data_IF_785847230800
#
_entry.id   IF_785847230800
#
_cell.length_a   1.000
_cell.length_b   1.000
_cell.length_c   1.000
_cell.angle_alpha   90.00
_cell.angle_beta   90.00
_cell.angle_gamma   90.00
#
_symmetry.space_group_name_H-M   'P 1'
#
loop_
_entity.id
_entity.type
_entity.pdbx_description
1 polymer ?
#
# COMPACT_ATOMS: atom_id res chain seq x y z
N UNK A 1 12.39 -0.41 15.05
CA UNK A 1 12.97 -1.22 14.13
C UNK A 1 12.03 -1.45 13.18
N UNK A 2 10.73 -1.92 13.14
CA UNK A 2 9.79 -2.59 12.56
C UNK A 2 9.85 -0.92 11.23
N UNK A 3 9.20 0.02 12.32
CA UNK A 3 9.06 1.05 11.38
C UNK A 3 10.09 1.94 9.99
N UNK A 4 11.48 1.46 10.80
CA UNK A 4 12.23 1.74 9.69
C UNK A 4 12.35 0.75 8.72
N UNK A 5 12.03 -0.30 8.91
CA UNK A 5 12.06 -1.31 7.71
C UNK A 5 11.06 -0.75 7.06
N UNK A 6 9.77 -0.63 7.41
CA UNK A 6 8.54 0.09 6.59
C UNK A 6 8.86 0.70 5.75
N UNK A 7 9.42 1.81 6.38
CA UNK A 7 9.81 3.60 5.31
C UNK A 7 11.12 2.99 4.66
N UNK A 8 11.76 2.03 4.52
CA UNK A 8 13.03 1.68 4.15
C UNK A 8 12.15 1.06 2.44
N UNK A 9 11.28 0.06 3.03
CA UNK A 9 10.76 -0.58 1.77
C UNK A 9 10.24 0.58 1.06
N UNK A 10 9.19 1.18 1.88
CA UNK A 10 8.46 1.90 0.93
C UNK A 10 9.02 3.14 -0.10
N UNK A 11 10.26 3.75 0.64
CA UNK A 11 10.94 4.80 -0.34
C UNK A 11 11.67 3.53 -1.57
N UNK A 12 12.07 2.17 -1.07
CA UNK A 12 12.29 1.49 -2.38
C UNK A 12 11.57 1.19 -3.40
N UNK A 13 10.14 1.17 -3.28
CA UNK A 13 8.86 0.55 -3.86
C UNK A 13 8.67 2.02 -4.55
N UNK A 14 8.91 3.15 -3.77
CA UNK A 14 8.44 4.74 -4.70
C UNK A 14 9.84 4.67 -6.32
N UNK A 15 11.23 4.13 -5.43
CA UNK A 15 12.22 4.43 -5.99
C UNK A 15 12.10 3.85 -8.00
N UNK A 16 11.43 2.68 -7.44
CA UNK A 16 11.05 1.43 -8.69
C UNK A 16 10.43 2.21 -9.43
N UNK A 17 8.99 2.95 -8.67
CA UNK A 17 8.01 3.86 -9.82
C UNK A 17 8.97 4.98 -10.46
N UNK A 18 9.89 5.22 -10.11
CA UNK A 18 10.71 6.54 -10.48
C UNK A 18 11.68 5.93 -11.99
N UNK A 19 11.89 5.04 -11.40
CA UNK A 19 12.74 4.38 -12.63
C UNK A 19 12.36 4.27 -14.14
N UNK A 20 13.09 5.00 -15.13
CA UNK A 20 12.53 5.40 -16.15
C UNK A 20 12.71 4.03 -17.27
N UNK A 21 13.42 3.06 -16.74
CA UNK A 21 13.52 1.78 -17.35
C UNK A 21 12.53 0.62 -17.14
N UNK A 22 11.28 0.77 -15.81
CA UNK A 22 10.69 0.35 -15.36
C UNK A 22 9.39 -0.19 -16.39
N UNK A 23 9.76 -1.68 -16.67
CA UNK A 23 8.71 -2.25 -17.57
C UNK A 23 7.34 -1.52 -17.25
N UNK A 24 6.73 -0.85 -18.73
CA UNK A 24 5.36 -0.40 -18.43
C UNK A 24 4.61 -1.63 -18.27
N UNK A 25 3.83 -1.10 -16.96
CA UNK A 25 2.42 -1.39 -17.00
C UNK A 25 1.51 -1.80 -17.76
N UNK A 26 0.53 -2.99 -18.38
CA UNK A 26 -0.30 -2.38 -18.72
C UNK A 26 -1.83 -2.05 -17.97
N UNK A 27 -1.81 -2.15 -16.57
CA UNK A 27 -2.64 -1.46 -15.73
C UNK A 27 -1.52 -0.56 -14.81
N UNK A 28 -2.16 0.78 -14.43
CA UNK A 28 -1.38 1.65 -13.48
C UNK A 28 -2.16 0.93 -12.11
N UNK A 29 -0.88 1.05 -11.06
CA UNK A 29 -1.40 0.68 -9.90
C UNK A 29 -1.78 1.88 -9.09
N UNK A 30 -2.62 1.63 -7.94
CA UNK A 30 -2.54 3.07 -7.10
C UNK A 30 -1.11 3.64 -6.61
N UNK A 31 -0.78 2.93 -6.42
CA UNK A 31 1.05 3.90 -6.50
C UNK A 31 1.94 4.80 -7.77
N UNK A 32 1.38 3.97 -8.99
CA UNK A 32 1.40 4.47 -9.83
C UNK A 32 0.33 6.48 -9.91
N UNK A 33 -0.42 5.83 -9.80
CA UNK A 33 -1.57 7.27 -9.34
C UNK A 33 -0.89 8.52 -8.71
N UNK A 34 -0.69 7.94 -7.51
CA UNK A 34 0.45 9.01 -6.67
C UNK A 34 1.49 9.57 -6.85
N UNK A 35 2.38 8.48 -7.37
CA UNK A 35 3.62 9.21 -8.43
C UNK A 35 3.09 10.58 -8.88
N UNK A 36 2.11 10.18 -10.02
CA UNK A 36 1.40 10.73 -10.86
C UNK A 36 1.14 12.35 -10.24
N UNK A 37 0.43 12.38 -8.78
CA UNK A 37 -0.07 13.42 -8.38
C UNK A 37 1.27 14.24 -7.93
N UNK A 38 2.20 13.27 -7.57
CA UNK A 38 3.51 13.76 -6.65
C UNK A 38 4.23 14.69 -8.15
N UNK A 39 4.15 13.83 -9.16
CA UNK A 39 4.59 14.67 -10.38
C UNK A 39 3.96 15.53 -10.70
N UNK A 40 2.83 15.99 -11.33
CA UNK A 40 1.43 17.10 -11.32
C UNK A 40 1.67 18.13 -10.37
N UNK A 41 1.73 17.60 -8.90
CA UNK A 41 1.53 18.74 -8.07
C UNK A 41 0.17 19.68 -8.15
N UNK A 42 -0.74 18.77 -8.34
CA UNK A 42 -1.69 19.74 -8.70
C UNK A 42 -2.52 20.37 -7.67
N UNK A 43 -1.88 20.56 -5.95
CA UNK A 43 -2.79 21.47 -5.44
C UNK A 43 -1.82 22.55 -5.00
N UNK A 44 -2.69 23.50 -4.51
CA UNK A 44 -1.47 24.59 -3.65
C UNK A 44 -0.98 24.16 -3.21
N UNK A 45 -0.72 22.93 -2.05
CA UNK A 45 -0.09 22.78 -1.17
C UNK A 45 1.38 21.58 -1.78
N UNK A 46 2.17 21.75 -1.50
CA UNK A 46 3.42 21.06 -2.13
C UNK A 46 2.98 19.20 -1.10
N UNK A 47 2.87 18.09 -2.58
CA UNK A 47 2.94 16.94 -1.82
C UNK A 47 3.85 16.55 -2.36
N UNK A 48 4.54 15.77 -1.34
CA UNK A 48 5.84 15.05 -1.03
C UNK A 48 5.68 13.65 -1.23
N UNK A 49 6.72 12.66 -1.23
CA UNK A 49 6.41 11.27 -1.08
C UNK A 49 6.43 10.82 0.75
N UNK A 50 6.95 11.38 1.73
CA UNK A 50 6.08 11.34 3.27
C UNK A 50 4.55 11.05 3.36
N UNK A 51 4.06 12.53 2.23
CA UNK A 51 2.57 12.04 1.69
C UNK A 51 1.77 10.61 1.69
N UNK A 52 2.76 10.30 0.11
CA UNK A 52 2.26 8.80 -1.08
C UNK A 52 2.78 8.27 0.32
N UNK A 53 3.81 8.04 0.82
CA UNK A 53 4.18 6.70 2.07
C UNK A 53 2.76 6.81 2.90
N UNK A 54 2.22 8.22 3.95
CA UNK A 54 1.17 7.88 4.50
C UNK A 54 0.28 7.30 4.14
N UNK A 55 -0.23 7.66 2.51
CA UNK A 55 -1.55 7.34 1.98
C UNK A 55 -1.27 5.84 1.64
N UNK A 56 -0.36 4.93 1.51
CA UNK A 56 -0.34 3.83 0.94
C UNK A 56 -0.23 3.18 2.29
N UNK A 57 0.05 3.02 3.50
CA UNK A 57 -0.10 2.90 5.02
C UNK A 57 -1.31 3.19 5.40
N UNK A 58 -2.03 4.23 5.64
CA UNK A 58 -3.31 4.37 5.82
C UNK A 58 -4.38 3.67 4.90
N UNK A 59 -4.51 2.97 3.80
CA UNK A 59 -4.87 1.98 3.06
C UNK A 59 -4.78 -0.12 3.50
N UNK A 60 -3.37 0.24 3.35
CA UNK A 60 -2.67 -1.24 3.59
C UNK A 60 -3.00 -2.04 4.90
N UNK A 61 -2.54 -0.64 6.03
CA UNK A 61 -2.76 -1.29 7.27
C UNK A 61 -4.02 -1.96 8.12
N UNK A 62 -4.83 -0.98 7.40
CA UNK A 62 -6.66 -1.08 8.19
C UNK A 62 -7.32 -2.57 6.92
N UNK A 63 -6.84 -2.39 5.70
CA UNK A 63 -7.47 -3.72 5.36
C UNK A 63 -6.91 -4.55 5.33
N UNK A 64 -5.75 -4.97 6.06
CA UNK A 64 -4.81 -6.20 5.93
C UNK A 64 -5.30 -6.90 7.53
N UNK A 65 -4.95 -6.25 8.83
CA UNK A 65 -5.46 -6.12 9.70
C UNK A 65 -6.95 -7.03 9.87
N UNK A 66 -7.96 -6.07 9.39
CA UNK A 66 -9.48 -6.99 9.07
C UNK A 66 -9.46 -7.65 8.47
N UNK A 67 -9.41 -7.84 7.23
CA UNK A 67 -9.30 -8.91 6.52
C UNK A 67 -8.62 -10.31 6.96
N UNK A 68 -7.35 -10.21 7.86
CA UNK A 68 -6.72 -11.25 8.50
C UNK A 68 -7.78 -11.46 9.75
N UNK A 69 -8.42 -10.81 10.55
CA UNK A 69 -8.72 -10.59 11.68
C UNK A 69 -10.28 -11.71 11.02
N UNK A 70 -11.00 -11.41 10.01
CA UNK A 70 -12.18 -12.21 9.18
C UNK A 70 -12.00 -13.43 8.95
N UNK A 71 -10.74 -13.58 8.29
CA UNK A 71 -10.20 -15.13 7.78
C UNK A 71 -10.11 -15.94 9.20
N UNK A 72 -9.67 -15.34 10.32
CA UNK A 72 -9.24 -15.93 11.76
C UNK A 72 -10.92 -16.02 12.29
N UNK A 73 -11.74 -15.78 12.31
CA UNK A 73 -12.92 -15.80 12.56
C UNK A 73 -13.29 -17.03 11.60
N UNK A 74 -13.40 -16.84 10.18
CA UNK A 74 -14.12 -17.73 9.34
C UNK A 74 -13.50 -18.97 9.69
N UNK A 75 -12.08 -19.11 9.90
CA UNK A 75 -11.83 -20.46 10.31
C UNK A 75 -11.95 -21.26 11.61
N UNK A 76 -12.23 -20.04 12.58
CA UNK A 76 -12.72 -20.40 14.45
C UNK A 76 -13.79 -21.01 13.95
N UNK A 77 -14.94 -20.63 13.23
CA UNK A 77 -16.18 -20.87 13.11
C UNK A 77 -16.00 -22.42 12.47
N UNK A 78 -15.46 -22.66 11.35
CA UNK A 78 -15.57 -24.41 10.67
C UNK A 78 -15.06 -24.92 11.43
N UNK A 79 -13.91 -24.73 12.25
CA UNK A 79 -13.48 -25.74 13.56
C UNK A 79 -14.30 -26.31 14.02
N UNK A 80 -15.24 -24.92 14.81
CA UNK A 80 -16.07 -25.19 15.86
C UNK A 80 -17.18 -26.23 15.72
N UNK A 81 -17.59 -25.98 14.39
CA UNK A 81 -18.76 -26.35 13.56
C UNK A 81 -18.48 -27.17 12.24
N UNK A 82 -17.90 -28.05 12.83
CA UNK A 82 -17.80 -28.47 11.07
C UNK A 82 -18.60 -29.36 10.06
N UNK A 83 -19.98 -29.06 10.94
CA UNK A 83 -21.38 -29.45 9.70
C UNK A 83 -21.51 -28.48 8.52
N UNK A 84 -20.83 -27.23 9.34
CA UNK A 84 -21.16 -26.09 8.98
C UNK A 84 -20.49 -26.03 6.95
#
# INVERSE_FOLDING_TARGET
>A
KAFKELDTYLQELLDETLDPNRPKQETESFIDLLMQIYKDQPFSIKFTHENVKAMILDIVVPGTDTAAAVVVWAMTYLIKYPEA
#
